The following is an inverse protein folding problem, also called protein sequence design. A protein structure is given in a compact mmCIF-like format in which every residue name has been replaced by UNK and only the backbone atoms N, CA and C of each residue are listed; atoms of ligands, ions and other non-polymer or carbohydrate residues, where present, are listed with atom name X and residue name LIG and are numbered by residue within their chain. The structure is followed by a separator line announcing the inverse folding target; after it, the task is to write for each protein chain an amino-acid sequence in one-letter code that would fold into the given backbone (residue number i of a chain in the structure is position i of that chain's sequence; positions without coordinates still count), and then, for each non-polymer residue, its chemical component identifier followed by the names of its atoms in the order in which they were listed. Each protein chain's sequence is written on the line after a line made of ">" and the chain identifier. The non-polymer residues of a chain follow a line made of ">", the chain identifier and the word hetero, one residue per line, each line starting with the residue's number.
data_IF_445734043540
#
_entry.id   IF_445734043540
#
_cell.length_a   1.000
_cell.length_b   1.000
_cell.length_c   1.000
_cell.angle_alpha   90.00
_cell.angle_beta   90.00
_cell.angle_gamma   90.00
#
_symmetry.space_group_name_H-M   'P 1'
#
loop_
_entity.id
_entity.type
_entity.pdbx_description
1 polymer ?
#
# COMPACT_ATOMS: atom_id res chain seq x y z
N UNK A 1 -16.13 16.45 -38.86
CA UNK A 1 -15.39 15.58 -37.44
C UNK A 1 -16.34 15.00 -36.72
N UNK A 2 -15.61 13.61 -36.36
CA UNK A 2 -15.85 12.77 -36.46
C UNK A 2 -14.99 12.35 -34.82
N UNK A 3 -15.42 11.83 -33.51
CA UNK A 3 -15.23 11.51 -32.57
C UNK A 3 -15.73 11.88 -31.68
N UNK A 4 -16.76 11.75 -31.18
CA UNK A 4 -18.01 11.17 -29.94
C UNK A 4 -17.02 10.19 -29.14
N UNK A 5 -17.13 10.30 -27.57
CA UNK A 5 -16.46 9.21 -26.73
C UNK A 5 -15.26 8.95 -26.78
N UNK A 6 -15.08 9.26 -25.64
CA UNK A 6 -14.57 8.74 -24.18
C UNK A 6 -14.62 9.36 -22.87
N UNK A 7 -15.41 8.21 -22.11
CA UNK A 7 -16.26 7.76 -21.21
C UNK A 7 -14.99 8.64 -19.85
N UNK A 8 -15.48 9.37 -19.11
CA UNK A 8 -15.22 9.99 -17.69
C UNK A 8 -16.17 8.86 -17.23
N UNK A 9 -16.60 7.32 -17.01
CA UNK A 9 -17.01 6.84 -15.84
C UNK A 9 -15.85 6.38 -15.33
N UNK A 10 -15.40 7.03 -14.20
CA UNK A 10 -14.99 7.20 -12.37
C UNK A 10 -16.04 6.69 -11.76
N UNK A 11 -16.25 4.96 -12.18
CA UNK A 11 -17.16 4.41 -11.13
C UNK A 11 -16.96 4.33 -10.09
N UNK A 12 -17.98 4.64 -9.26
CA UNK A 12 -18.36 4.38 -7.96
C UNK A 12 -17.56 2.99 -7.40
N UNK A 13 -16.26 3.04 -6.47
CA UNK A 13 -15.37 1.84 -6.22
C UNK A 13 -16.58 1.78 -4.97
N UNK A 14 -17.12 0.90 -4.87
CA UNK A 14 -18.05 0.60 -3.62
C UNK A 14 -17.15 0.04 -2.43
N UNK A 15 -16.98 0.66 -1.51
CA UNK A 15 -15.93 0.84 -0.02
C UNK A 15 -16.84 -0.68 0.53
N UNK A 16 -15.93 -1.56 -0.07
CA UNK A 16 -16.62 -3.15 0.60
C UNK A 16 -15.71 -3.25 1.64
N UNK A 17 -16.27 -3.28 2.68
CA UNK A 17 -15.36 -3.79 3.92
C UNK A 17 -14.97 -5.60 3.75
N UNK A 18 -13.39 -5.46 3.90
CA UNK A 18 -13.37 -6.31 3.53
C UNK A 18 -12.21 -6.41 4.02
N UNK A 19 -12.12 -7.36 5.06
CA UNK A 19 -10.56 -8.06 5.59
C UNK A 19 -9.43 -7.87 4.61
N UNK A 20 -8.61 -7.04 4.76
CA UNK A 20 -7.87 -6.85 3.57
C UNK A 20 -6.97 -8.14 3.50
N UNK A 21 -7.55 -8.45 2.29
CA UNK A 21 -6.35 -9.76 1.47
C UNK A 21 -5.24 -9.12 0.97
N UNK A 22 -4.25 -8.25 1.59
CA UNK A 22 -3.00 -7.94 1.28
C UNK A 22 -2.03 -9.00 0.35
N UNK A 23 -1.61 -8.59 -0.65
CA UNK A 23 -0.33 -9.50 -1.10
C UNK A 23 0.79 -9.45 -0.43
N UNK A 24 1.08 -10.94 0.03
CA UNK A 24 2.09 -11.44 1.02
C UNK A 24 3.53 -9.79 1.00
N UNK A 25 4.11 -9.11 -0.37
CA UNK A 25 5.23 -8.40 -0.12
C UNK A 25 4.54 -7.31 0.72
N UNK A 26 3.36 -6.79 0.90
CA UNK A 26 2.52 -5.89 1.60
C UNK A 26 2.04 -6.06 3.13
N UNK A 27 1.96 -7.50 3.23
CA UNK A 27 2.04 -8.07 4.53
C UNK A 27 3.64 -8.17 4.95
N UNK A 28 4.50 -8.21 4.49
CA UNK A 28 5.95 -8.18 4.73
C UNK A 28 6.62 -6.75 5.19
N UNK A 29 6.06 -5.76 3.93
CA UNK A 29 6.47 -4.39 4.96
C UNK A 29 5.50 -4.14 5.85
N UNK A 30 4.35 -4.23 5.74
CA UNK A 30 3.92 -3.58 6.93
C UNK A 30 4.51 -4.09 8.05
N UNK A 31 4.89 -5.52 8.50
CA UNK A 31 5.54 -6.30 9.59
C UNK A 31 6.99 -5.30 9.64
N UNK A 32 7.60 -4.98 8.83
CA UNK A 32 9.25 -4.48 8.77
C UNK A 32 8.94 -3.06 9.82
N UNK A 33 7.56 -2.41 9.53
CA UNK A 33 7.37 -1.09 9.99
C UNK A 33 7.00 -0.94 11.25
N UNK A 34 5.79 -2.50 11.69
CA UNK A 34 5.71 -2.57 12.92
C UNK A 34 6.61 -3.14 13.71
N UNK A 35 7.68 -4.02 13.18
CA UNK A 35 9.12 -4.36 14.42
C UNK A 35 10.38 -3.03 14.02
N UNK A 36 10.27 -2.33 13.15
CA UNK A 36 11.17 -0.92 12.87
C UNK A 36 11.36 -0.78 14.96
N UNK A 37 12.35 -0.49 14.83
CA UNK A 37 12.95 0.20 16.67
C UNK A 37 12.91 1.86 16.83
N UNK A 38 12.37 2.31 15.27
CA UNK A 38 13.14 3.84 15.44
C UNK A 38 12.10 4.45 16.03
N UNK A 39 10.17 3.77 14.87
CA UNK A 39 9.39 4.64 14.67
C UNK A 39 8.66 4.51 16.35
N UNK A 40 7.83 5.39 17.57
CA UNK A 40 7.09 5.25 18.10
C UNK A 40 5.89 4.16 17.87
N UNK A 41 5.60 3.51 18.76
CA UNK A 41 4.47 2.74 18.37
C UNK A 41 3.02 3.37 17.16
N UNK A 42 2.68 4.30 17.79
CA UNK A 42 1.53 5.46 17.80
C UNK A 42 1.77 5.53 16.00
N UNK A 43 3.31 6.35 15.95
CA UNK A 43 3.49 6.90 14.87
C UNK A 43 3.44 5.92 13.68
N UNK A 44 3.96 4.21 13.85
CA UNK A 44 3.77 3.24 13.24
C UNK A 44 2.43 2.82 12.74
N UNK A 45 1.78 2.76 13.38
CA UNK A 45 -0.33 2.62 13.38
C UNK A 45 -0.71 3.77 12.86
N UNK A 46 -0.28 4.88 12.72
CA UNK A 46 -0.66 5.69 11.80
C UNK A 46 -0.20 6.48 10.70
N UNK A 47 0.50 5.51 10.15
CA UNK A 47 2.14 5.28 8.72
C UNK A 47 0.82 4.14 8.72
N UNK A 48 0.93 2.84 9.21
CA UNK A 48 0.24 2.05 8.72
C UNK A 48 -1.78 1.74 7.98
N UNK A 49 -2.50 2.87 9.20
CA UNK A 49 -3.79 3.34 8.96
C UNK A 49 -3.59 4.18 7.69
N UNK A 50 -2.75 4.90 6.91
CA UNK A 50 -2.80 6.01 6.34
C UNK A 50 -1.88 5.15 5.03
N UNK A 51 -1.68 4.02 4.68
CA UNK A 51 -0.82 3.31 3.42
C UNK A 51 -1.69 1.92 3.40
N UNK A 52 -2.27 1.50 4.06
CA UNK A 52 -2.96 0.08 4.32
C UNK A 52 -4.36 0.12 2.93
N UNK A 53 -4.91 1.85 2.97
CA UNK A 53 -6.22 1.90 2.47
C UNK A 53 -5.43 2.52 1.24
N UNK A 54 -4.33 2.54 0.92
CA UNK A 54 -3.71 3.65 -0.39
C UNK A 54 -3.46 1.95 -1.16
N UNK A 55 -2.59 1.40 -0.30
CA UNK A 55 -2.62 -0.32 -1.00
C UNK A 55 -3.36 -0.95 -1.77
N UNK A 56 -4.91 -1.12 -0.34
CA UNK A 56 -5.67 -1.83 -0.86
C UNK A 56 -6.57 -1.73 -1.90
N UNK A 57 -6.42 -0.32 -2.11
CA UNK A 57 -7.46 0.90 -3.56
C UNK A 57 -6.60 0.07 -5.11
N UNK A 58 -5.30 -0.61 -4.61
CA UNK A 58 -4.69 -1.64 -5.92
C UNK A 58 -4.93 -2.62 -6.39
N UNK A 59 -4.66 -3.32 -7.34
CA UNK A 59 -4.71 -4.55 -7.52
C UNK A 59 -3.57 -5.68 -7.00
N UNK A 60 -4.04 -6.88 -6.73
CA UNK A 60 -2.69 -7.82 -6.22
C UNK A 60 -1.82 -7.97 -6.57
N UNK A 61 -1.69 -7.30 -7.97
CA UNK A 61 -0.34 -7.60 -8.72
C UNK A 61 0.71 -5.96 -8.85
N UNK A 62 -0.06 -5.20 -8.74
CA UNK A 62 0.52 -3.95 -8.52
C UNK A 62 0.72 -3.91 -7.37
N UNK A 63 0.03 -3.93 -6.11
CA UNK A 63 0.10 -4.39 -4.65
C UNK A 63 1.75 -5.11 -4.44
N UNK A 64 2.00 -6.44 -5.38
CA UNK A 64 3.29 -7.08 -4.86
C UNK A 64 4.85 -6.54 -5.58
N UNK A 65 4.78 -5.41 -6.60
CA UNK A 65 5.60 -4.80 -7.21
C UNK A 65 5.76 -3.70 -6.32
N UNK A 66 4.50 -2.65 -5.57
CA UNK A 66 4.93 -0.97 -5.04
C UNK A 66 5.17 -1.75 -3.38
N UNK A 67 4.60 -2.89 -2.75
CA UNK A 67 4.92 -3.16 -1.53
C UNK A 67 6.57 -4.00 -1.62
N UNK A 68 7.21 -4.42 -2.57
CA UNK A 68 8.69 -4.71 -2.88
C UNK A 68 9.59 -3.65 -2.95
N UNK A 69 8.82 -2.58 -3.84
CA UNK A 69 10.23 -1.48 -3.55
C UNK A 69 9.76 -0.71 -2.59
N UNK A 70 8.70 -0.25 -1.44
CA UNK A 70 9.11 0.00 -0.31
C UNK A 70 9.64 -0.63 0.50
N UNK A 71 9.62 -1.83 0.58
CA UNK A 71 10.29 -2.87 1.08
C UNK A 71 11.97 -3.27 1.23
N UNK A 72 12.16 -3.03 0.05
CA UNK A 72 13.57 -2.84 -0.54
C UNK A 72 14.09 -1.18 0.10
N UNK A 73 13.51 0.02 0.37
CA UNK A 73 13.61 1.13 0.67
C UNK A 73 13.76 1.28 1.84
N UNK A 74 12.81 0.51 2.59
CA UNK A 74 12.57 0.65 4.21
C UNK A 74 13.97 -0.26 4.37
N UNK A 75 14.53 -0.96 4.10
CA UNK A 75 15.64 -2.43 4.41
C UNK A 75 16.75 -1.41 3.88
N UNK A 76 17.25 -0.93 2.81
CA UNK A 76 17.90 -0.06 1.98
C UNK A 76 18.25 0.85 3.22
N UNK A 77 17.21 1.88 3.78
CA UNK A 77 17.78 3.09 4.94
C UNK A 77 18.35 2.20 6.25
N UNK A 78 17.63 1.11 6.81
CA UNK A 78 17.96 0.40 7.88
C UNK A 78 19.30 -0.17 7.37
N UNK A 79 19.91 -0.29 6.49
CA UNK A 79 21.69 -0.40 6.34
C UNK A 79 22.62 -0.05 6.46
N UNK A 80 21.92 1.61 6.78
CA UNK A 80 22.71 2.60 6.80
C UNK A 80 23.38 3.69 8.27
N UNK A 81 22.65 2.98 8.94
CA UNK A 81 22.67 2.95 10.32
C UNK A 81 24.12 2.22 10.87
#
# INVERSE_FOLDING_TARGET
>A
MKKILLLASFSVFSASAMAEDFHQNCVDYFKAIEESKDMPAESKKMMLDTIKPQFAALPKEAQAEACKQALADLKESAKEE
#
